data_IF_360241635795
#
_entry.id   IF_360241635795
#
_cell.length_a   1.000
_cell.length_b   1.000
_cell.length_c   1.000
_cell.angle_alpha   90.00
_cell.angle_beta   90.00
_cell.angle_gamma   90.00
#
_symmetry.space_group_name_H-M   'P 1'
#
loop_
_entity.id
_entity.type
_entity.pdbx_description
1 polymer ?
#
# COMPACT_ATOMS: atom_id res chain seq x y z
N UNK A 1 -13.29 22.67 51.68
CA UNK A 1 -13.32 21.82 51.39
C UNK A 1 -13.18 21.18 49.97
N UNK A 2 -12.46 21.66 49.22
CA UNK A 2 -13.26 22.22 47.56
C UNK A 2 -12.07 21.27 46.41
N UNK A 3 -10.93 21.27 47.26
CA UNK A 3 -10.30 20.31 45.94
C UNK A 3 -10.58 19.15 45.23
N UNK A 4 -10.86 18.35 46.07
CA UNK A 4 -11.55 17.05 45.48
C UNK A 4 -12.59 17.35 44.70
N UNK A 5 -13.53 18.14 45.02
CA UNK A 5 -14.93 18.67 44.04
C UNK A 5 -14.30 19.04 42.48
N UNK A 6 -13.28 19.81 42.18
CA UNK A 6 -12.77 20.65 41.19
C UNK A 6 -12.39 18.92 40.66
N UNK A 7 -11.12 18.55 41.18
CA UNK A 7 -11.26 16.80 40.21
C UNK A 7 -11.67 16.42 39.92
N UNK A 8 -12.90 15.97 40.80
CA UNK A 8 -14.05 15.24 39.64
C UNK A 8 -14.78 15.72 38.79
N UNK A 9 -15.00 16.88 38.71
CA UNK A 9 -15.22 17.88 37.75
C UNK A 9 -14.38 17.75 36.57
N UNK A 10 -12.97 17.96 36.59
CA UNK A 10 -12.29 17.59 35.33
C UNK A 10 -12.06 16.49 34.50
N UNK A 11 -12.17 15.17 35.68
CA UNK A 11 -12.32 14.25 35.28
C UNK A 11 -13.52 13.35 34.64
N UNK A 12 -14.53 14.55 34.73
CA UNK A 12 -16.06 13.81 33.94
C UNK A 12 -16.21 15.09 32.57
N UNK A 13 -15.17 15.84 32.27
CA UNK A 13 -14.87 16.22 30.53
C UNK A 13 -14.70 15.27 29.46
N UNK A 14 -15.44 15.33 28.62
CA UNK A 14 -15.48 14.44 27.72
C UNK A 14 -14.21 14.99 27.17
N UNK A 15 -13.05 13.94 26.75
CA UNK A 15 -12.42 13.81 26.17
C UNK A 15 -12.32 14.62 24.42
N UNK A 16 -12.27 15.73 24.03
CA UNK A 16 -12.48 16.27 22.66
C UNK A 16 -11.95 15.39 21.73
N UNK A 17 -12.71 14.76 21.12
CA UNK A 17 -12.54 14.03 19.58
C UNK A 17 -11.86 14.96 19.15
N UNK A 18 -10.48 14.05 18.69
CA UNK A 18 -9.57 15.02 17.55
C UNK A 18 -10.19 15.83 16.06
N UNK A 19 -10.13 16.77 15.49
CA UNK A 19 -10.84 17.14 14.67
C UNK A 19 -10.72 16.19 13.34
N UNK A 20 -11.80 15.33 12.32
CA UNK A 20 -11.38 14.18 11.60
C UNK A 20 -10.32 14.70 10.29
N UNK A 21 -10.34 16.41 10.45
CA UNK A 21 -9.33 17.09 9.37
C UNK A 21 -7.87 16.94 9.50
N UNK A 22 -7.53 16.68 11.14
CA UNK A 22 -6.25 16.73 11.58
C UNK A 22 -5.62 14.99 11.82
N UNK A 23 -6.45 13.81 11.64
CA UNK A 23 -6.13 12.40 11.89
C UNK A 23 -5.82 11.91 10.80
N UNK A 24 -4.86 11.83 10.35
CA UNK A 24 -4.97 10.51 9.61
C UNK A 24 -5.50 9.28 9.81
N UNK A 25 -6.18 9.04 8.52
CA UNK A 25 -6.97 8.25 8.64
C UNK A 25 -6.32 6.27 8.46
N UNK A 26 -4.83 6.28 8.45
CA UNK A 26 -3.98 5.02 8.25
C UNK A 26 -3.43 4.78 9.77
N UNK A 27 -2.66 5.70 9.96
CA UNK A 27 -2.02 5.45 11.56
C UNK A 27 -2.97 5.90 12.87
N UNK A 28 -3.79 6.86 12.25
CA UNK A 28 -4.85 7.12 13.14
C UNK A 28 -4.25 8.19 14.33
N UNK A 29 -2.79 9.13 13.92
CA UNK A 29 -2.31 9.81 14.77
C UNK A 29 -2.77 11.06 14.33
N UNK A 30 -3.07 12.25 15.29
CA UNK A 30 -3.38 13.42 14.77
C UNK A 30 -2.00 14.08 14.65
N UNK A 31 -2.04 14.81 13.72
CA UNK A 31 -1.18 15.88 13.31
C UNK A 31 -1.65 17.34 12.58
N UNK A 32 -0.77 17.82 12.11
CA UNK A 32 -0.70 19.05 11.43
C UNK A 32 -1.60 19.08 10.00
N UNK A 33 -2.16 19.93 10.06
CA UNK A 33 -2.67 20.05 8.63
C UNK A 33 -2.00 20.38 7.45
N UNK A 34 -0.55 20.45 7.68
CA UNK A 34 0.69 20.92 6.68
C UNK A 34 1.85 19.71 6.33
N UNK A 35 1.10 18.35 6.93
CA UNK A 35 1.26 17.02 7.04
C UNK A 35 0.75 16.10 6.40
N UNK A 36 -0.47 16.80 6.37
CA UNK A 36 -1.54 15.47 5.49
C UNK A 36 -1.95 15.94 4.54
N UNK A 37 -2.08 14.27 3.66
CA UNK A 37 -2.38 14.85 2.30
C UNK A 37 -4.14 14.98 2.18
N UNK A 38 -4.70 15.54 2.09
CA UNK A 38 -6.37 15.94 2.77
C UNK A 38 -6.83 15.23 1.10
N UNK A 39 -8.10 14.51 1.51
CA UNK A 39 -8.79 14.44 0.31
C UNK A 39 -9.93 14.28 0.77
N UNK A 40 -11.16 14.63 -0.03
CA UNK A 40 -12.65 14.09 0.10
C UNK A 40 -12.84 12.81 0.94
N UNK A 41 -13.36 12.86 2.85
CA UNK A 41 -13.37 11.91 3.53
C UNK A 41 -12.39 11.05 3.98
N UNK A 42 -11.44 11.69 3.66
CA UNK A 42 -10.25 10.92 3.87
C UNK A 42 -8.46 11.82 4.05
N UNK A 43 -8.04 11.73 5.17
CA UNK A 43 -6.66 12.18 5.31
C UNK A 43 -5.55 11.10 5.24
N UNK A 44 -4.07 11.90 4.51
CA UNK A 44 -3.78 10.39 4.73
C UNK A 44 -1.63 11.79 5.14
N UNK A 45 -0.82 10.87 6.31
CA UNK A 45 0.00 11.19 6.63
C UNK A 45 1.21 11.30 5.75
N UNK A 46 1.83 12.32 5.41
CA UNK A 46 2.87 11.64 4.27
C UNK A 46 3.87 10.45 4.27
N UNK A 47 4.30 10.68 5.79
CA UNK A 47 5.03 9.11 6.05
C UNK A 47 4.42 7.95 5.68
N UNK A 48 2.91 7.97 5.62
CA UNK A 48 2.11 6.69 6.14
C UNK A 48 2.03 6.47 3.94
N UNK A 49 2.13 7.46 3.72
CA UNK A 49 2.22 7.22 2.03
C UNK A 49 3.53 6.56 1.76
N UNK A 50 4.34 6.71 2.18
CA UNK A 50 5.95 6.47 2.08
C UNK A 50 6.14 5.11 2.20
N UNK A 51 5.27 4.49 3.59
CA UNK A 51 4.98 2.85 3.87
C UNK A 51 4.33 2.32 2.99
N UNK A 52 3.22 3.31 2.13
CA UNK A 52 1.86 2.47 1.31
C UNK A 52 2.93 1.96 -0.26
N UNK A 53 3.90 3.29 -0.73
CA UNK A 53 4.32 3.18 -1.75
C UNK A 53 5.14 1.74 -1.83
N UNK A 54 5.93 1.56 -0.50
CA UNK A 54 7.02 0.04 -0.09
C UNK A 54 6.14 -1.01 -0.32
N UNK A 55 5.03 -0.81 0.18
CA UNK A 55 3.99 -2.22 0.56
C UNK A 55 3.78 -2.13 -1.56
N UNK A 56 3.49 -1.19 -2.17
CA UNK A 56 2.82 -1.14 -3.78
C UNK A 56 3.93 -1.74 -4.06
N UNK A 57 4.91 -1.10 -4.27
CA UNK A 57 6.61 -1.79 -4.80
C UNK A 57 6.91 -3.05 -4.63
N UNK A 58 7.21 -3.61 -3.34
CA UNK A 58 7.21 -4.72 -2.50
C UNK A 58 5.44 -5.66 -3.20
N UNK A 59 4.66 -5.42 -3.58
CA UNK A 59 3.81 -6.42 -4.52
C UNK A 59 3.76 -6.36 -5.60
N UNK A 60 4.12 -5.66 -6.08
CA UNK A 60 4.62 -5.28 -8.15
C UNK A 60 5.85 -5.93 -7.64
N UNK A 61 6.82 -5.93 -7.31
CA UNK A 61 8.16 -6.92 -7.60
C UNK A 61 7.60 -8.16 -7.27
N UNK A 62 6.92 -8.72 -6.41
CA UNK A 62 6.08 -10.16 -6.53
C UNK A 62 5.60 -10.43 -7.31
N UNK A 63 4.80 -9.56 -7.61
CA UNK A 63 3.70 -9.80 -9.01
C UNK A 63 4.39 -10.20 -10.45
N UNK A 64 5.29 -9.19 -10.70
CA UNK A 64 6.30 -9.09 -11.66
C UNK A 64 6.94 -10.63 -12.10
N UNK A 65 7.59 -10.98 -11.22
CA UNK A 65 8.01 -11.97 -10.56
C UNK A 65 7.26 -13.43 -10.97
N UNK A 66 6.44 -13.37 -10.13
CA UNK A 66 5.64 -14.51 -10.54
C UNK A 66 4.80 -14.82 -11.54
N UNK A 67 4.62 -13.64 -12.17
CA UNK A 67 4.55 -13.72 -13.59
C UNK A 67 5.13 -13.93 -14.90
N UNK A 68 6.29 -13.35 -14.89
CA UNK A 68 7.09 -13.36 -15.49
C UNK A 68 8.19 -15.21 -15.82
N UNK A 69 8.04 -15.70 -14.43
CA UNK A 69 8.48 -16.99 -14.08
C UNK A 69 6.97 -18.47 -14.67
N UNK A 70 5.83 -17.63 -14.29
CA UNK A 70 4.87 -18.60 -14.95
C UNK A 70 5.01 -18.55 -16.70
N UNK A 71 4.99 -17.59 -16.94
CA UNK A 71 4.90 -17.20 -18.68
C UNK A 71 6.07 -17.69 -18.94
N UNK A 72 7.65 -17.84 -18.84
CA UNK A 72 8.52 -18.69 -19.18
C UNK A 72 8.35 -19.79 -19.08
N UNK A 73 7.80 -20.48 -18.22
CA UNK A 73 7.50 -21.89 -17.85
C UNK A 73 6.38 -22.33 -19.40
N UNK A 74 5.91 -21.85 -19.83
CA UNK A 74 4.84 -21.76 -20.56
C UNK A 74 5.78 -21.70 -21.97
N UNK A 75 6.43 -20.93 -21.94
CA UNK A 75 7.29 -20.87 -23.45
C UNK A 75 8.31 -21.69 -23.28
N UNK A 76 8.86 -22.53 -22.06
CA UNK A 76 9.46 -23.94 -22.62
C UNK A 76 9.02 -24.91 -22.68
N UNK A 77 7.53 -25.15 -22.83
CA UNK A 77 6.32 -25.80 -22.96
C UNK A 77 6.43 -25.93 -24.39
N UNK A 78 6.02 -24.83 -24.91
CA UNK A 78 5.79 -24.41 -26.23
C UNK A 78 7.25 -24.75 -27.19
N UNK A 79 8.37 -24.34 -26.49
CA UNK A 79 9.69 -24.70 -27.93
C UNK A 79 10.50 -24.97 -26.45
N UNK A 80 10.68 -26.48 -26.15
CA UNK A 80 11.52 -27.25 -26.11
C UNK A 80 13.36 -26.88 -25.70
N UNK A 81 13.40 -26.44 -26.92
CA UNK A 81 14.73 -26.04 -27.30
C UNK A 81 15.40 -24.31 -26.86
N UNK A 82 14.46 -23.71 -25.95
CA UNK A 82 14.72 -22.60 -25.62
C UNK A 82 15.12 -22.59 -23.78
N UNK A 83 16.42 -22.51 -23.77
CA UNK A 83 17.01 -22.53 -22.50
C UNK A 83 15.99 -21.62 -21.12
N UNK A 84 15.76 -22.12 -19.87
CA UNK A 84 14.91 -21.04 -19.32
C UNK A 84 15.81 -19.59 -19.18
N UNK A 85 16.62 -19.17 -18.72
CA UNK A 85 17.51 -18.00 -19.03
C UNK A 85 16.96 -16.86 -20.09
N UNK A 86 16.83 -17.58 -21.25
CA UNK A 86 16.30 -17.22 -22.75
C UNK A 86 14.72 -16.76 -22.60
N UNK A 87 14.32 -17.89 -21.83
CA UNK A 87 12.32 -18.06 -21.76
C UNK A 87 12.55 -16.53 -20.53
N UNK A 88 13.16 -16.26 -19.53
CA UNK A 88 12.61 -15.32 -18.66
C UNK A 88 13.32 -14.09 -18.96
N UNK A 89 14.14 -14.00 -20.12
CA UNK A 89 14.34 -13.20 -20.48
C UNK A 89 13.45 -12.06 -21.59
N UNK A 90 12.66 -13.25 -22.56
CA UNK A 90 11.94 -13.23 -23.49
C UNK A 90 10.32 -13.01 -22.61
N UNK A 91 10.07 -13.52 -21.38
CA UNK A 91 9.03 -13.36 -20.75
C UNK A 91 8.98 -11.99 -20.39
N UNK A 92 10.35 -11.52 -20.01
CA UNK A 92 10.41 -10.07 -19.03
C UNK A 92 10.04 -9.14 -20.06
N UNK A 93 10.62 -9.47 -21.25
CA UNK A 93 10.49 -8.56 -22.02
C UNK A 93 8.87 -8.40 -22.46
N UNK A 94 8.46 -9.38 -22.83
CA UNK A 94 6.75 -9.68 -23.20
C UNK A 94 6.39 -8.54 -22.24
N UNK A 95 6.15 -8.93 -20.32
CA UNK A 95 5.55 -8.65 -19.72
C UNK A 95 6.01 -6.70 -19.71
N UNK A 96 7.14 -6.54 -19.54
CA UNK A 96 7.66 -4.95 -19.91
C UNK A 96 6.61 -4.19 -20.68
N UNK A 97 6.38 -4.81 -22.30
CA UNK A 97 5.56 -4.71 -23.03
C UNK A 97 4.07 -4.32 -23.02
N UNK A 98 3.68 -4.56 -22.17
CA UNK A 98 2.05 -4.46 -21.86
C UNK A 98 1.62 -5.79 -21.95
N UNK A 99 1.76 -6.98 -22.47
CA UNK A 99 1.10 -8.22 -22.32
C UNK A 99 0.93 -8.92 -21.12
N UNK A 100 -0.30 -9.68 -20.94
CA UNK A 100 -0.57 -9.81 -19.74
C UNK A 100 -1.80 -11.03 -20.45
N UNK A 101 -1.99 -12.02 -19.42
CA UNK A 101 -2.31 -13.65 -20.07
C UNK A 101 -3.93 -13.24 -19.76
N UNK A 102 -4.53 -13.34 -20.47
CA UNK A 102 -5.91 -13.38 -20.75
C UNK A 102 -6.41 -14.50 -19.75
N UNK A 103 -7.29 -14.18 -18.52
CA UNK A 103 -7.41 -14.45 -17.24
C UNK A 103 -8.78 -15.62 -18.11
N UNK A 104 -8.70 -16.90 -18.79
CA UNK A 104 -9.13 -17.54 -19.41
C UNK A 104 -9.71 -18.49 -17.97
N UNK A 105 -11.01 -18.37 -17.78
CA UNK A 105 -11.59 -18.62 -16.67
C UNK A 105 -12.37 -20.24 -16.79
#
# INVERSE_FOLDING_TARGET
MDIYSDVYKWQQMPRREPDPKTVCNFCKQITREDKLIVGPGLNIYMECVDVCNEIVAERQTKYRKKTIEEMARDLCVADETLTADKAITLAGSIFDAGYRKDSAQ
#
